data_IF_781366346396
#
_entry.id   IF_781366346396
#
_cell.length_a   1.000
_cell.length_b   1.000
_cell.length_c   1.000
_cell.angle_alpha   90.00
_cell.angle_beta   90.00
_cell.angle_gamma   90.00
#
_symmetry.space_group_name_H-M   'P 1'
#
loop_
_entity.id
_entity.type
_entity.pdbx_description
1 polymer ?
#
# COMPACT_ATOMS: atom_id res chain seq x y z
N UNK A 1 -1.56 10.54 -53.60
CA UNK A 1 -2.19 9.72 -52.97
C UNK A 1 -3.33 10.25 -52.26
N UNK A 2 -4.63 10.13 -52.70
CA UNK A 2 -5.70 11.18 -52.16
C UNK A 2 -5.53 11.18 -50.29
N UNK A 3 -5.34 12.66 -49.90
CA UNK A 3 -5.51 13.52 -49.01
C UNK A 3 -6.72 12.41 -48.42
N UNK A 4 -6.12 11.62 -47.04
CA UNK A 4 -7.20 10.74 -45.87
C UNK A 4 -7.89 11.75 -45.46
N UNK A 5 -9.32 11.80 -45.30
CA UNK A 5 -10.33 12.34 -44.97
C UNK A 5 -10.31 12.53 -43.48
N UNK A 6 -9.63 13.31 -42.91
CA UNK A 6 -9.72 13.23 -41.28
C UNK A 6 -11.11 13.28 -40.83
N UNK A 7 -11.86 12.00 -40.25
CA UNK A 7 -12.89 11.57 -39.27
C UNK A 7 -12.62 12.07 -37.94
N UNK A 8 -12.95 13.18 -37.34
CA UNK A 8 -12.92 13.46 -36.16
C UNK A 8 -13.27 12.38 -35.16
N UNK A 9 -14.15 11.28 -35.12
CA UNK A 9 -14.51 10.50 -34.35
C UNK A 9 -13.39 9.34 -34.69
N UNK A 10 -12.93 8.77 -35.04
CA UNK A 10 -11.78 8.19 -35.68
C UNK A 10 -10.37 8.87 -34.87
N UNK A 11 -10.46 10.02 -34.99
CA UNK A 11 -8.98 10.79 -34.12
C UNK A 11 -9.13 10.54 -32.86
N UNK A 12 -10.43 10.95 -32.21
CA UNK A 12 -10.87 10.86 -30.80
C UNK A 12 -10.83 9.16 -29.79
N UNK A 13 -10.83 8.22 -31.16
CA UNK A 13 -10.65 6.98 -30.32
C UNK A 13 -9.21 6.73 -30.65
N UNK A 14 -8.37 7.05 -32.11
CA UNK A 14 -7.34 6.00 -32.83
C UNK A 14 -6.35 5.73 -31.59
N UNK A 15 -6.31 6.68 -30.00
CA UNK A 15 -5.18 5.80 -29.28
C UNK A 15 -5.77 4.98 -28.80
N UNK A 16 -6.94 4.92 -28.20
CA UNK A 16 -7.59 3.78 -27.65
C UNK A 16 -7.65 2.66 -28.34
N UNK A 17 -8.27 2.78 -29.53
CA UNK A 17 -8.06 1.50 -30.53
C UNK A 17 -6.67 0.86 -30.45
N UNK A 18 -5.44 1.79 -31.00
CA UNK A 18 -4.05 1.19 -30.60
C UNK A 18 -3.86 0.42 -29.92
N UNK A 19 -3.99 1.39 -28.69
CA UNK A 19 -4.04 0.19 -27.17
C UNK A 19 -4.83 -1.30 -27.29
N UNK A 20 -6.07 -1.08 -27.82
CA UNK A 20 -6.78 -2.67 -28.14
C UNK A 20 -5.94 -3.66 -28.93
N UNK A 21 -5.59 -3.26 -29.65
CA UNK A 21 -4.85 -3.64 -30.19
C UNK A 21 -3.59 -4.19 -30.13
N UNK A 22 -2.70 -3.12 -29.73
CA UNK A 22 -0.98 -3.29 -29.07
C UNK A 22 -1.73 -4.99 -27.86
N UNK A 23 -2.50 -4.65 -27.07
CA UNK A 23 -2.89 -5.45 -25.87
C UNK A 23 -3.37 -6.97 -26.46
N UNK A 24 -4.02 -7.14 -27.88
CA UNK A 24 -3.98 -7.86 -27.97
C UNK A 24 -2.85 -8.49 -28.69
N UNK A 25 -1.89 -7.73 -29.43
CA UNK A 25 -1.14 -9.10 -30.27
C UNK A 25 -0.23 -8.95 -28.52
N UNK A 26 0.08 -8.37 -28.03
CA UNK A 26 1.16 -8.57 -26.71
C UNK A 26 0.53 -9.75 -25.58
N UNK A 27 0.73 -11.02 -25.73
CA UNK A 27 0.37 -11.61 -25.35
C UNK A 27 0.51 -11.39 -23.93
N UNK A 28 -0.42 -11.85 -22.45
CA UNK A 28 0.10 -11.80 -21.23
C UNK A 28 1.46 -11.84 -20.79
N UNK A 29 2.69 -12.16 -20.61
CA UNK A 29 3.89 -12.71 -20.54
C UNK A 29 3.74 -13.98 -19.16
N UNK A 30 3.00 -13.30 -18.20
CA UNK A 30 2.81 -13.53 -16.77
C UNK A 30 1.50 -13.76 -16.52
N UNK A 31 1.02 -14.55 -17.79
CA UNK A 31 -0.77 -15.45 -17.27
C UNK A 31 -0.14 -16.78 -16.57
N UNK A 32 -0.87 -17.10 -15.37
CA UNK A 32 -0.92 -18.38 -15.01
C UNK A 32 -1.28 -19.15 -15.74
N UNK A 33 -0.84 -20.73 -16.46
CA UNK A 33 -1.45 -21.10 -17.04
C UNK A 33 -0.99 -23.11 -16.90
N UNK A 34 -0.82 -22.98 -15.16
CA UNK A 34 -0.20 -24.36 -14.91
C UNK A 34 -1.86 -24.40 -14.05
N UNK A 35 -1.96 -25.72 -13.48
CA UNK A 35 -3.18 -26.75 -12.91
C UNK A 35 -2.52 -27.83 -11.26
N UNK A 36 -1.33 -27.29 -11.08
CA UNK A 36 -0.83 -27.89 -10.07
C UNK A 36 -0.49 -26.98 -8.96
N UNK A 37 -0.41 -27.37 -7.93
CA UNK A 37 0.00 -26.03 -6.81
C UNK A 37 2.05 -26.27 -6.94
N UNK A 38 2.60 -27.25 -7.71
CA UNK A 38 4.08 -27.00 -7.99
C UNK A 38 4.23 -25.65 -8.76
N UNK A 39 3.32 -26.04 -9.96
CA UNK A 39 3.29 -24.68 -11.11
C UNK A 39 3.17 -23.43 -10.77
N UNK A 40 2.00 -23.65 -9.43
CA UNK A 40 1.27 -22.15 -9.26
C UNK A 40 3.02 -21.02 -8.00
N UNK A 41 3.46 -22.50 -7.48
CA UNK A 41 4.87 -21.75 -6.87
C UNK A 41 5.63 -21.36 -7.32
N UNK A 42 5.90 -21.94 -8.40
CA UNK A 42 6.89 -22.01 -9.38
C UNK A 42 6.88 -20.19 -10.26
N UNK A 43 5.54 -20.18 -10.60
CA UNK A 43 4.94 -19.06 -11.12
C UNK A 43 4.94 -17.86 -10.70
N UNK A 44 4.27 -17.70 -9.50
CA UNK A 44 4.36 -16.97 -8.14
C UNK A 44 5.38 -16.54 -8.01
N UNK A 45 6.90 -17.45 -7.97
CA UNK A 45 8.16 -17.05 -7.53
C UNK A 45 8.54 -16.01 -8.91
N UNK A 46 8.35 -15.85 -10.07
CA UNK A 46 8.84 -15.47 -11.42
C UNK A 46 7.67 -14.12 -11.00
N UNK A 47 6.39 -14.36 -11.24
CA UNK A 47 5.44 -13.17 -10.95
C UNK A 47 6.01 -11.80 -10.07
N UNK A 48 6.48 -12.17 -8.47
CA UNK A 48 7.04 -11.53 -7.91
C UNK A 48 8.03 -11.08 -8.13
N UNK A 49 9.08 -11.57 -8.66
CA UNK A 49 10.19 -10.86 -9.05
C UNK A 49 10.18 -10.27 -9.99
N UNK A 50 8.99 -10.05 -10.77
CA UNK A 50 9.24 -8.99 -11.62
C UNK A 50 8.25 -8.13 -11.51
N UNK A 51 7.47 -7.96 -10.49
CA UNK A 51 6.56 -7.07 -10.26
C UNK A 51 7.63 -6.34 -9.59
N UNK A 52 8.63 -6.94 -8.65
CA UNK A 52 9.62 -6.05 -7.90
C UNK A 52 10.45 -5.14 -8.89
N UNK A 53 10.92 -5.59 -9.78
CA UNK A 53 11.71 -4.94 -10.68
C UNK A 53 10.76 -3.69 -11.77
N UNK A 54 9.77 -3.92 -12.21
CA UNK A 54 9.17 -3.07 -12.34
C UNK A 54 8.26 -1.71 -11.19
N UNK A 55 8.69 -2.00 -10.22
CA UNK A 55 8.19 -1.62 -8.83
C UNK A 55 9.81 -0.55 -8.42
N UNK A 56 10.66 -0.96 -9.27
CA UNK A 56 12.25 -0.35 -8.80
C UNK A 56 12.33 -0.12 -7.36
N UNK A 57 12.30 -0.81 -7.08
CA UNK A 57 12.73 -0.50 -5.24
C UNK A 57 13.68 -1.26 -4.54
N UNK A 58 14.53 -2.32 -5.76
CA UNK A 58 15.64 -2.79 -5.01
C UNK A 58 16.54 -1.92 -4.70
N UNK A 59 16.98 -0.76 -4.85
CA UNK A 59 18.01 0.07 -4.82
C UNK A 59 17.75 0.84 -2.91
N UNK A 60 16.69 0.09 -2.70
CA UNK A 60 16.18 0.80 -1.02
C UNK A 60 16.56 -0.10 -0.17
N UNK A 61 17.12 1.15 0.72
CA UNK A 61 17.35 0.34 2.14
C UNK A 61 16.43 -1.05 3.15
N UNK A 62 16.99 -1.70 3.36
CA UNK A 62 16.58 -2.67 4.47
C UNK A 62 16.86 -2.73 5.71
N UNK A 63 15.57 -1.86 5.88
CA UNK A 63 16.24 -1.87 7.64
C UNK A 63 14.85 -1.61 8.66
N UNK A 64 14.73 -2.26 9.25
CA UNK A 64 13.78 -1.93 10.36
C UNK A 64 13.89 -0.37 10.91
N UNK A 65 12.63 0.21 11.24
CA UNK A 65 12.51 1.45 11.87
C UNK A 65 12.11 1.75 13.01
N UNK A 66 12.86 2.92 13.48
CA UNK A 66 12.60 2.82 15.49
C UNK A 66 11.31 3.51 15.23
N UNK A 67 10.39 3.47 16.20
CA UNK A 67 9.21 4.09 16.43
C UNK A 67 9.17 5.18 17.59
N UNK A 68 8.60 5.82 17.05
CA UNK A 68 8.57 6.92 17.88
C UNK A 68 7.31 7.18 18.31
N UNK A 69 6.76 7.27 19.45
CA UNK A 69 5.20 7.51 19.78
C UNK A 69 4.99 9.27 20.21
N UNK A 70 4.23 9.37 19.12
CA UNK A 70 3.69 11.32 19.52
C UNK A 70 2.30 11.36 20.66
N UNK A 71 1.22 10.14 20.29
CA UNK A 71 0.78 10.40 21.11
C UNK A 71 -0.74 9.22 21.87
N UNK A 72 -1.28 9.04 22.64
CA UNK A 72 -1.58 8.01 23.31
C UNK A 72 -2.88 8.33 23.32
N UNK A 73 -4.45 7.70 23.04
CA UNK A 73 -5.74 7.68 23.10
C UNK A 73 -6.12 6.54 23.57
N UNK A 74 -6.87 6.39 25.13
CA UNK A 74 -7.39 5.00 25.21
C UNK A 74 -8.77 5.24 25.12
N UNK A 75 -9.19 3.79 25.19
CA UNK A 75 -10.14 3.61 24.80
C UNK A 75 -11.00 2.60 25.64
N UNK A 76 -11.87 2.22 26.10
CA UNK A 76 -11.80 1.12 27.02
C UNK A 76 -10.92 -0.52 26.58
N UNK A 77 -11.30 -1.14 25.46
CA UNK A 77 -10.51 -2.43 25.20
C UNK A 77 -9.14 -2.22 24.61
N UNK A 78 -8.82 -1.13 23.85
CA UNK A 78 -7.56 -1.03 23.49
C UNK A 78 -6.89 0.61 23.29
N UNK A 79 -5.63 0.68 23.45
CA UNK A 79 -5.26 1.51 23.33
C UNK A 79 -4.84 2.55 21.60
N UNK A 80 -4.75 3.64 21.11
CA UNK A 80 -4.43 4.00 19.83
C UNK A 80 -3.23 4.71 19.87
N UNK A 81 -2.13 4.49 19.63
CA UNK A 81 -1.09 5.29 19.76
C UNK A 81 -0.90 6.35 18.13
N UNK A 82 -0.50 7.28 18.56
CA UNK A 82 -0.36 8.10 17.77
C UNK A 82 1.31 7.73 17.31
N UNK A 83 1.94 7.03 15.96
CA UNK A 83 3.46 7.09 16.31
C UNK A 83 4.23 7.63 15.07
N UNK A 84 5.20 7.78 14.40
CA UNK A 84 5.83 8.15 13.45
C UNK A 84 7.59 7.64 13.64
N UNK A 85 7.71 7.31 12.67
CA UNK A 85 8.81 6.21 11.82
C UNK A 85 9.74 6.76 10.97
N UNK A 86 10.63 6.73 10.79
CA UNK A 86 11.52 7.48 9.56
C UNK A 86 11.74 6.13 8.51
N UNK A 87 12.06 5.89 7.44
CA UNK A 87 12.20 5.02 6.35
C UNK A 87 13.59 5.40 5.62
N UNK A 88 13.45 6.56 5.29
CA UNK A 88 15.01 7.18 4.64
C UNK A 88 15.31 8.55 5.47
N UNK A 89 16.48 9.17 5.33
CA UNK A 89 17.08 10.77 6.00
C UNK A 89 15.42 11.35 5.12
N UNK A 90 14.73 12.09 6.23
CA UNK A 90 13.77 13.27 5.63
C UNK A 90 12.11 12.24 4.83
N UNK A 91 12.24 11.27 5.08
CA UNK A 91 11.26 10.69 4.66
C UNK A 91 10.52 10.13 5.98
N UNK A 92 9.84 11.03 6.99
CA UNK A 92 9.21 9.78 7.75
C UNK A 92 7.82 9.87 7.63
N UNK A 93 7.73 8.55 7.94
CA UNK A 93 5.95 7.81 7.92
C UNK A 93 4.98 8.26 9.05
N UNK A 94 4.04 8.83 9.45
CA UNK A 94 2.74 9.26 10.46
C UNK A 94 2.16 7.59 10.15
N UNK A 95 1.59 6.86 11.39
CA UNK A 95 0.87 6.27 11.60
C UNK A 95 0.10 6.26 12.60
N UNK A 96 -1.06 5.18 12.91
CA UNK A 96 -1.58 4.51 14.10
C UNK A 96 -1.68 3.18 14.12
N UNK A 97 -1.15 3.03 15.48
CA UNK A 97 -0.88 1.91 16.38
C UNK A 97 -2.22 1.34 17.09
N UNK A 98 -3.16 0.91 17.08
CA UNK A 98 -4.40 0.23 17.51
C UNK A 98 -3.54 -1.33 18.79
N UNK A 99 -3.79 -1.02 20.28
CA UNK A 99 -3.18 -2.24 20.60
C UNK A 99 -3.90 -2.82 21.81
N UNK A 100 -5.08 -3.81 21.43
CA UNK A 100 -5.81 -4.87 21.97
C UNK A 100 -5.88 -4.45 23.79
N UNK A 101 -6.46 -3.90 24.72
CA UNK A 101 -5.44 -4.55 26.38
C UNK A 101 -6.23 -6.06 26.86
N UNK A 102 -5.36 -6.33 28.03
CA UNK A 102 -5.44 -7.41 28.92
C UNK A 102 -5.66 -8.64 27.70
N UNK A 103 -4.03 -8.44 27.11
CA UNK A 103 -3.80 -9.69 26.30
C UNK A 103 -2.64 -10.67 26.89
N UNK A 104 -2.53 -11.69 26.71
CA UNK A 104 -1.62 -12.53 27.72
C UNK A 104 -1.09 -13.32 26.49
N UNK A 105 -1.18 -13.09 25.36
CA UNK A 105 -0.54 -13.57 24.44
C UNK A 105 -0.25 -12.18 23.41
N UNK A 106 1.06 -13.22 22.31
CA UNK A 106 1.09 -12.37 21.15
C UNK A 106 -0.44 -12.28 20.40
N UNK A 107 -0.60 -11.02 19.83
CA UNK A 107 -1.94 -11.31 18.95
C UNK A 107 -1.64 -11.25 17.60
N UNK A 108 -2.75 -11.59 17.16
CA UNK A 108 -3.26 -11.77 15.61
C UNK A 108 -2.71 -10.08 15.16
N UNK A 109 -2.60 -9.85 14.17
CA UNK A 109 -1.87 -8.11 13.37
C UNK A 109 -2.62 -8.16 11.93
N UNK A 110 -3.08 -7.08 11.94
CA UNK A 110 -3.51 -6.34 10.48
C UNK A 110 -2.83 -5.18 10.38
N UNK A 111 -2.33 -4.96 8.66
CA UNK A 111 -1.43 -3.55 8.37
C UNK A 111 -2.94 -3.31 7.70
N UNK A 112 -2.98 -2.36 7.78
CA UNK A 112 -3.95 -1.18 7.36
C UNK A 112 -3.77 -0.25 6.44
N UNK A 113 -3.12 -0.75 5.29
CA UNK A 113 -2.83 1.03 4.43
C UNK A 113 -4.55 1.39 3.81
N UNK A 114 -4.35 2.86 4.42
CA UNK A 114 -5.48 3.60 3.74
C UNK A 114 -5.62 3.30 1.92
N UNK A 115 -7.13 3.92 1.59
CA UNK A 115 -7.10 4.32 0.27
C UNK A 115 -6.80 5.94 -0.30
N UNK A 116 -7.53 5.99 -1.44
CA UNK A 116 -7.24 7.51 -1.79
C UNK A 116 -8.26 8.26 -0.83
N UNK A 117 -7.87 9.64 -1.00
CA UNK A 117 -8.46 11.10 0.20
C UNK A 117 -7.37 11.42 0.97
N UNK A 118 -8.23 11.68 2.10
CA UNK A 118 -7.51 12.76 2.96
C UNK A 118 -6.58 11.31 3.81
N UNK A 119 -5.93 10.50 3.02
CA UNK A 119 -5.05 9.46 3.73
C UNK A 119 -5.90 8.98 5.10
N UNK A 120 -4.71 8.72 6.22
CA UNK A 120 -5.35 8.05 7.58
C UNK A 120 -6.52 8.88 8.02
N UNK A 121 -6.79 9.62 8.09
CA UNK A 121 -8.26 10.08 8.75
C UNK A 121 -9.76 9.54 8.21
N UNK A 122 -9.51 9.41 6.84
CA UNK A 122 -11.00 8.72 6.02
C UNK A 122 -10.65 7.44 6.78
N UNK A 123 -10.01 6.87 7.80
CA UNK A 123 -9.69 5.22 7.66
C UNK A 123 -10.60 5.25 9.19
N UNK A 124 -9.80 6.11 10.06
CA UNK A 124 -9.71 6.32 11.45
C UNK A 124 -10.64 7.23 12.18
N UNK A 125 -11.48 8.16 11.20
CA UNK A 125 -12.38 9.03 11.63
C UNK A 125 -13.58 8.52 12.04
N UNK A 126 -14.67 8.93 12.99
CA UNK A 126 -15.98 8.87 12.76
C UNK A 126 -17.22 8.98 11.26
N UNK A 127 -16.41 10.31 10.77
CA UNK A 127 -16.74 10.91 9.39
C UNK A 127 -16.14 9.97 8.27
N UNK A 128 -15.02 9.36 8.66
CA UNK A 128 -14.24 8.74 7.55
C UNK A 128 -14.94 7.78 6.60
N UNK A 129 -14.69 7.49 5.34
CA UNK A 129 -15.58 7.07 4.25
C UNK A 129 -15.70 5.36 4.32
N UNK A 130 -14.18 5.30 5.29
CA UNK A 130 -13.93 3.69 5.77
C UNK A 130 -14.53 2.85 6.97
N UNK A 131 -15.20 3.61 7.52
CA UNK A 131 -15.89 3.13 8.73
C UNK A 131 -15.16 2.88 9.53
N UNK A 132 -13.80 3.35 10.50
CA UNK A 132 -13.20 3.20 11.48
C UNK A 132 -12.58 1.89 11.23
N UNK A 133 -12.60 0.76 10.28
CA UNK A 133 -12.30 -0.98 10.43
C UNK A 133 -10.73 -0.97 10.76
N UNK A 134 -10.06 -0.07 11.74
CA UNK A 134 -9.17 -0.43 12.43
C UNK A 134 -9.43 -0.76 13.90
N UNK A 135 -10.56 0.64 14.96
CA UNK A 135 -11.21 0.18 15.69
C UNK A 135 -12.04 -1.17 15.46
N UNK A 136 -12.31 -1.14 15.03
CA UNK A 136 -13.04 -2.67 14.73
C UNK A 136 -12.26 -3.63 14.83
N UNK A 137 -11.27 -3.86 14.28
CA UNK A 137 -9.94 -4.59 14.25
C UNK A 137 -9.50 -4.90 16.26
N UNK A 138 -9.43 -3.54 16.27
CA UNK A 138 -9.03 -3.60 17.70
C UNK A 138 -9.82 -4.14 18.81
N UNK A 139 -10.69 -3.89 18.57
CA UNK A 139 -12.15 -4.34 19.40
C UNK A 139 -12.34 -5.88 19.39
N UNK A 140 -11.98 -6.32 18.05
CA UNK A 140 -12.23 -8.04 18.05
C UNK A 140 -10.88 -8.66 18.45
N UNK A 141 -9.86 -7.77 19.38
CA UNK A 141 -8.62 -8.13 19.60
C UNK A 141 -7.12 -8.71 18.36
N UNK A 142 -7.44 -7.85 17.31
CA UNK A 142 -6.23 -7.66 16.94
C UNK A 142 -5.17 -6.44 16.70
N UNK A 143 -4.17 -6.51 16.72
CA UNK A 143 -3.16 -5.20 16.26
C UNK A 143 -3.73 -4.65 14.77
N UNK A 144 -3.42 -3.69 14.77
CA UNK A 144 -3.84 -3.03 13.53
C UNK A 144 -2.66 -1.92 13.41
N UNK A 145 -2.26 -1.62 12.51
CA UNK A 145 -0.94 -0.74 11.89
C UNK A 145 -1.66 -0.01 10.81
N UNK A 146 -1.72 1.18 10.71
CA UNK A 146 -2.58 2.07 9.74
C UNK A 146 -1.14 2.90 9.22
N UNK A 147 -0.50 3.13 8.37
CA UNK A 147 0.66 4.02 8.32
C UNK A 147 -0.26 4.80 7.25
N UNK A 148 0.36 5.97 7.02
CA UNK A 148 0.18 7.04 5.92
C UNK A 148 1.00 6.79 4.61
N UNK A 149 0.14 7.09 3.46
CA UNK A 149 0.82 6.65 2.36
C UNK A 149 1.66 8.28 1.98
N UNK A 150 2.44 8.12 1.01
CA UNK A 150 3.22 9.11 0.43
C UNK A 150 2.11 10.20 -0.62
N UNK A 151 2.01 11.21 -0.80
CA UNK A 151 1.17 12.10 -0.97
C UNK A 151 -0.35 12.60 -0.39
N UNK A 152 -0.11 11.74 0.53
CA UNK A 152 -1.58 11.91 1.45
C UNK A 152 -1.37 12.18 2.72
N UNK A 153 -2.30 13.00 3.29
CA UNK A 153 -2.67 12.87 4.85
C UNK A 153 -1.65 14.30 4.92
N UNK A 154 -0.96 14.03 6.43
CA UNK A 154 0.23 14.98 7.21
C UNK A 154 1.34 15.17 5.90
N UNK A 155 1.51 13.49 5.04
CA UNK A 155 2.76 13.80 3.71
C UNK A 155 2.39 14.54 2.76
N UNK A 156 1.44 15.42 2.82
CA UNK A 156 1.14 16.31 1.61
C UNK A 156 1.30 17.88 1.97
N UNK A 157 2.07 18.63 1.13
CA UNK A 157 1.90 19.39 1.38
C UNK A 157 1.17 20.50 1.25
N UNK A 158 0.24 20.21 0.61
CA UNK A 158 -1.24 20.88 -0.05
C UNK A 158 -2.29 20.80 1.67
N UNK A 159 -1.87 19.39 2.24
CA UNK A 159 -2.87 18.43 2.66
C UNK A 159 -3.94 17.96 2.00
N UNK A 160 -4.00 18.16 0.94
CA UNK A 160 -4.95 17.38 -0.55
C UNK A 160 -3.89 16.08 -1.10
N UNK A 161 -4.41 15.24 -1.72
CA UNK A 161 -3.78 14.58 -2.54
C UNK A 161 -2.83 14.94 -3.33
N UNK A 162 -1.62 14.73 -3.76
CA UNK A 162 -0.08 15.08 -4.24
C UNK A 162 0.28 14.00 -5.27
N UNK A 163 -0.51 12.73 -4.81
CA UNK A 163 -0.54 11.55 -5.79
C UNK A 163 0.17 11.92 -7.44
N UNK A 164 -0.52 12.54 -7.98
CA UNK A 164 0.31 12.86 -9.66
C UNK A 164 1.36 13.60 -9.67
N UNK A 165 1.69 14.65 -9.11
CA UNK A 165 2.86 15.43 -8.83
C UNK A 165 4.18 14.84 -8.67
N UNK A 166 3.93 13.66 -7.28
CA UNK A 166 4.95 12.47 -7.22
C UNK A 166 5.04 11.28 -7.88
N UNK A 167 3.79 10.78 -8.27
CA UNK A 167 4.04 9.90 -9.64
C UNK A 167 4.86 9.97 -10.51
N UNK A 168 4.21 11.80 -11.62
CA UNK A 168 5.35 12.03 -12.51
C UNK A 168 6.54 12.22 -12.03
N UNK A 169 6.94 12.69 -11.14
CA UNK A 169 8.61 12.49 -10.18
C UNK A 169 9.49 12.25 -10.21
N UNK A 170 8.77 10.78 -10.20
CA UNK A 170 9.23 9.69 -9.40
C UNK A 170 9.61 9.07 -11.16
N UNK A 171 8.26 9.00 -11.76
CA UNK A 171 8.70 8.37 -13.09
C UNK A 171 10.08 9.31 -14.38
N UNK A 172 10.33 10.32 -13.77
CA UNK A 172 11.64 10.66 -14.01
C UNK A 172 12.60 10.35 -13.67
N UNK A 173 12.76 10.11 -12.44
CA UNK A 173 13.36 9.39 -11.93
C UNK A 173 13.91 7.83 -11.96
N UNK A 174 13.17 6.46 -12.57
CA UNK A 174 12.92 5.55 -13.15
C UNK A 174 12.11 4.78 -12.03
N UNK A 175 11.55 5.42 -10.98
CA UNK A 175 11.03 4.89 -10.31
C UNK A 175 9.41 4.71 -10.16
N UNK A 176 8.77 4.47 -9.27
CA UNK A 176 7.25 4.69 -9.04
C UNK A 176 6.83 4.96 -7.47
N UNK A 177 5.77 5.78 -7.51
CA UNK A 177 5.15 5.95 -6.45
C UNK A 177 4.38 4.83 -5.58
N UNK A 178 4.06 4.37 -6.45
CA UNK A 178 3.39 2.86 -5.80
C UNK A 178 4.50 1.66 -5.55
N UNK A 179 5.57 1.45 -6.13
CA UNK A 179 6.56 1.10 -5.79
C UNK A 179 7.25 1.51 -4.16
N UNK A 180 7.77 3.32 -3.94
CA UNK A 180 7.99 3.56 -2.45
C UNK A 180 6.67 2.94 -1.22
N UNK A 181 5.54 3.17 -1.79
CA UNK A 181 4.46 3.34 -0.42
C UNK A 181 4.70 1.69 -0.21
N UNK A 182 4.61 0.37 -1.72
CA UNK A 182 4.88 -0.96 -1.29
C UNK A 182 6.55 -1.04 -0.16
N UNK A 183 7.42 -0.62 -0.61
CA UNK A 183 8.47 -0.52 0.43
C UNK A 183 8.30 -0.02 1.52
N UNK A 184 8.01 1.12 1.55
CA UNK A 184 7.40 1.25 3.33
C UNK A 184 6.52 0.98 4.11
N UNK A 185 5.65 -0.30 3.24
CA UNK A 185 4.73 -0.96 3.58
C UNK A 185 5.49 -2.13 4.17
N UNK A 186 6.65 -2.67 3.69
CA UNK A 186 7.53 -3.84 4.01
C UNK A 186 8.30 -3.46 5.17
N UNK A 187 8.50 -1.43 5.29
CA UNK A 187 9.59 -1.41 6.53
C UNK A 187 8.25 -1.69 8.00
N UNK A 188 6.38 -1.33 7.38
CA UNK A 188 5.72 -1.29 8.43
C UNK A 188 5.29 -2.80 9.04
N UNK A 189 5.67 -3.53 8.35
CA UNK A 189 6.01 -5.00 8.56
C UNK A 189 7.03 -5.60 9.22
N UNK A 190 7.92 -4.89 9.01
CA UNK A 190 9.25 -4.95 10.04
C UNK A 190 9.30 -4.65 11.46
N UNK A 191 8.20 -3.41 11.57
CA UNK A 191 8.06 -2.45 12.70
C UNK A 191 7.12 -3.92 13.56
N UNK A 192 6.26 -3.98 12.93
CA UNK A 192 5.18 -5.39 13.19
C UNK A 192 5.58 -6.72 13.95
N UNK A 193 6.62 -6.70 12.92
CA UNK A 193 7.48 -8.16 13.15
C UNK A 193 8.40 -8.29 15.22
N UNK A 194 9.49 -7.09 14.84
CA UNK A 194 9.42 -6.67 16.05
C UNK A 194 8.68 -6.21 17.36
N UNK A 195 7.62 -5.88 16.81
CA UNK A 195 6.88 -5.68 18.30
C UNK A 195 6.69 -7.05 19.07
N UNK A 196 6.76 -7.12 20.44
CA UNK A 196 6.50 -8.17 21.25
C UNK A 196 5.17 -8.82 21.79
N UNK A 197 4.61 -8.14 21.73
CA UNK A 197 2.73 -7.83 21.32
C UNK A 197 2.04 -8.72 20.14
N UNK A 198 2.96 -8.69 18.86
CA UNK A 198 2.68 -9.34 17.75
C UNK A 198 2.68 -10.84 17.40
N UNK A 199 2.22 -11.78 17.29
CA UNK A 199 2.54 -13.04 16.61
C UNK A 199 2.71 -12.84 15.17
N UNK A 200 4.25 -13.07 14.98
CA UNK A 200 4.78 -13.09 13.21
C UNK A 200 4.44 -13.93 12.68
N UNK A 201 3.53 -14.82 13.11
CA UNK A 201 3.08 -15.97 11.98
C UNK A 201 1.85 -15.77 11.75
N UNK A 202 1.19 -14.32 12.55
CA UNK A 202 -0.25 -14.41 12.18
C UNK A 202 -0.61 -13.19 11.51
N UNK A 203 0.00 -12.50 10.64
CA UNK A 203 0.15 -11.03 10.06
C UNK A 203 -0.27 -11.04 8.86
N UNK A 204 -1.73 -10.83 8.54
CA UNK A 204 -2.91 -10.00 7.46
C UNK A 204 -2.29 -8.32 6.82
N UNK A 205 -3.05 -8.09 5.60
CA UNK A 205 -3.19 -7.23 5.21
C UNK A 205 -4.77 -6.66 4.95
N UNK A 206 -5.26 -5.26 5.18
CA UNK A 206 -6.42 -5.09 5.03
C UNK A 206 -6.46 -3.58 4.34
N UNK A 207 -6.95 -3.87 3.09
CA UNK A 207 -7.46 -1.98 2.82
C UNK A 207 -8.18 -2.48 1.62
N UNK A 208 -9.16 -1.27 1.23
CA UNK A 208 -10.11 -0.36 0.49
C UNK A 208 -9.79 0.08 -0.67
N UNK A 209 -9.70 0.21 -1.93
CA UNK A 209 -9.52 0.93 -3.32
C UNK A 209 -7.94 0.85 -3.24
N UNK A 210 -6.98 2.02 -3.35
CA UNK A 210 -5.61 2.10 -3.29
C UNK A 210 -4.96 1.32 -2.00
N UNK A 211 -5.33 1.09 -0.88
CA UNK A 211 -5.50 0.37 -0.09
C UNK A 211 -5.35 -1.17 0.41
N UNK A 212 -6.67 -1.69 -0.98
CA UNK A 212 -6.81 -2.82 -1.56
C UNK A 212 -5.87 -3.13 -2.71
N UNK A 213 -5.29 -2.16 -3.53
CA UNK A 213 -4.53 -2.51 -4.18
C UNK A 213 -3.01 -2.58 -3.23
N UNK A 214 -2.22 -1.57 -2.30
CA UNK A 214 -1.52 -2.04 -1.50
C UNK A 214 -1.29 -3.87 -1.13
N UNK A 215 -2.21 -3.85 -0.63
CA UNK A 215 -2.45 -5.42 -0.18
C UNK A 215 -1.98 -6.49 -1.12
N UNK A 216 -2.74 -6.72 -2.33
CA UNK A 216 -2.76 -7.28 -3.47
C UNK A 216 -1.09 -7.01 -3.67
N UNK A 217 -0.34 -5.98 -3.94
CA UNK A 217 1.32 -5.81 -4.24
C UNK A 217 1.94 -6.85 -3.11
N UNK A 218 1.60 -6.11 -1.74
CA UNK A 218 2.31 -6.88 -0.54
C UNK A 218 2.32 -8.71 -0.52
N UNK A 219 1.26 -9.19 -0.85
CA UNK A 219 1.11 -10.52 -0.18
C UNK A 219 1.83 -11.09 -1.41
#
# INVERSE_FOLDING_TARGET
>A
MPAAQFDPDFTKNAFRNYLKEFYAEHSRQMKFCGNTPELFGEWKKSARQRVLELLSIDHLPVKTPEIQIINEVRYDNYTMQKIQYQTLPELVVPAYLFIPKNCSSPLPTLLCPPGHGNGINQVIEEEGAYYKYPHAFAEAGYIALVPEHISFGERSASGQSECRFDHEALNLLGSTVIGYRMWELQRSLDILESLPQVDSNRIGCAGLSLGGEMTLYLA
#
